data_IF_931920787016
#
_entry.id   IF_931920787016
#
_cell.length_a   1.000
_cell.length_b   1.000
_cell.length_c   1.000
_cell.angle_alpha   90.00
_cell.angle_beta   90.00
_cell.angle_gamma   90.00
#
_symmetry.space_group_name_H-M   'P 1'
#
loop_
_entity.id
_entity.type
_entity.pdbx_description
1 polymer ?
#
# COMPACT_ATOMS: atom_id res chain seq x y z
N UNK A 1 35.69 -14.57 -2.82
CA UNK A 1 35.76 -14.77 -1.10
C UNK A 1 34.31 -14.50 -0.93
N UNK A 2 33.54 -14.97 -0.27
CA UNK A 2 31.54 -14.83 0.25
C UNK A 2 32.28 -13.81 1.00
N UNK A 3 31.53 -13.21 1.44
CA UNK A 3 31.16 -11.96 2.53
C UNK A 3 31.00 -12.62 4.02
N UNK A 4 30.66 -13.68 3.97
CA UNK A 4 30.21 -14.34 5.25
C UNK A 4 31.52 -14.77 5.86
N UNK A 5 32.25 -14.79 5.15
CA UNK A 5 34.13 -15.37 5.36
C UNK A 5 34.97 -14.65 6.21
N UNK A 6 34.77 -13.35 6.24
CA UNK A 6 35.11 -11.82 6.65
C UNK A 6 35.12 -11.89 8.75
N UNK A 7 33.62 -12.01 8.34
CA UNK A 7 32.75 -12.07 9.92
C UNK A 7 32.85 -12.93 10.90
N UNK A 8 33.11 -14.36 10.07
CA UNK A 8 33.79 -15.45 10.66
C UNK A 8 34.97 -15.77 10.76
N UNK A 9 36.54 -14.60 10.35
CA UNK A 9 37.72 -15.24 10.56
C UNK A 9 38.18 -15.93 11.47
N UNK A 10 38.87 -16.71 12.08
CA UNK A 10 39.78 -17.07 13.07
C UNK A 10 40.65 -16.85 12.95
N UNK A 11 41.43 -15.85 13.90
CA UNK A 11 42.60 -15.81 13.88
C UNK A 11 43.77 -17.24 14.40
N UNK A 12 42.95 -17.78 14.91
CA UNK A 12 44.16 -19.25 15.21
C UNK A 12 44.35 -20.00 14.02
N UNK A 13 43.99 -19.91 12.64
CA UNK A 13 43.96 -20.48 11.57
C UNK A 13 45.40 -19.70 10.56
N UNK A 14 45.87 -18.34 11.57
CA UNK A 14 47.06 -17.73 10.85
C UNK A 14 48.16 -17.99 11.69
N UNK A 15 47.65 -18.36 12.74
CA UNK A 15 48.98 -19.10 13.20
C UNK A 15 50.04 -19.94 12.44
N UNK A 16 51.43 -19.63 12.66
CA UNK A 16 52.57 -21.32 12.25
C UNK A 16 51.85 -22.19 13.39
N UNK A 17 52.68 -23.46 12.38
CA UNK A 17 52.60 -24.55 12.97
C UNK A 17 53.34 -24.94 14.36
N UNK A 18 54.47 -24.09 14.48
CA UNK A 18 55.33 -23.76 15.67
C UNK A 18 54.27 -23.21 16.80
N UNK A 19 53.44 -22.39 16.74
CA UNK A 19 52.54 -21.73 17.66
C UNK A 19 51.20 -22.36 18.11
N UNK A 20 51.10 -22.93 17.17
CA UNK A 20 49.56 -23.93 17.50
C UNK A 20 49.57 -24.90 18.10
N UNK A 21 51.23 -25.84 18.77
CA UNK A 21 51.23 -26.72 19.68
C UNK A 21 51.52 -25.84 21.02
N UNK A 22 51.43 -24.52 21.07
CA UNK A 22 51.84 -23.64 22.20
C UNK A 22 50.44 -23.39 22.92
N UNK A 23 49.88 -23.95 23.96
CA UNK A 23 48.60 -23.69 24.74
C UNK A 23 48.28 -22.45 25.29
N UNK A 24 49.65 -21.13 25.68
CA UNK A 24 49.44 -20.01 25.72
C UNK A 24 49.00 -19.44 24.55
N UNK A 25 50.07 -19.61 23.33
CA UNK A 25 49.33 -19.27 21.96
C UNK A 25 48.09 -18.84 21.92
N UNK A 26 47.58 -20.21 21.39
CA UNK A 26 46.10 -20.81 21.37
C UNK A 26 45.28 -20.22 21.80
N UNK A 27 45.64 -20.16 23.51
CA UNK A 27 44.47 -19.18 24.53
C UNK A 27 44.57 -17.74 23.98
N UNK A 28 46.02 -17.05 23.74
CA UNK A 28 45.65 -15.47 23.32
C UNK A 28 45.00 -15.60 22.01
N UNK A 29 45.07 -16.26 20.82
CA UNK A 29 44.63 -16.49 19.26
C UNK A 29 43.15 -16.46 19.30
N UNK A 30 42.97 -17.31 20.10
CA UNK A 30 41.16 -17.74 20.84
C UNK A 30 40.58 -16.11 20.84
N UNK A 31 41.28 -15.90 22.22
CA UNK A 31 40.85 -14.61 23.03
C UNK A 31 40.65 -13.39 21.83
N UNK A 32 41.58 -13.23 20.68
CA UNK A 32 41.61 -12.22 19.62
C UNK A 32 40.69 -12.40 18.77
N UNK A 33 40.25 -13.70 18.72
CA UNK A 33 39.53 -14.25 17.68
C UNK A 33 37.92 -14.05 17.93
N UNK A 34 37.77 -13.94 19.07
CA UNK A 34 36.26 -13.83 19.83
C UNK A 34 36.02 -12.11 19.93
N UNK A 35 37.57 -11.51 20.34
CA UNK A 35 37.58 -9.90 20.01
C UNK A 35 37.16 -9.87 18.71
N UNK A 36 37.29 -10.09 17.75
CA UNK A 36 37.60 -9.49 16.35
C UNK A 36 36.03 -9.74 15.59
N UNK A 37 35.88 -10.73 15.85
CA UNK A 37 34.28 -11.26 15.31
C UNK A 37 33.63 -10.47 16.11
N UNK A 38 33.00 -10.37 17.29
CA UNK A 38 32.50 -8.98 17.83
C UNK A 38 32.72 -8.36 16.88
N UNK A 39 33.70 -7.27 17.41
CA UNK A 39 34.25 -6.37 16.51
C UNK A 39 33.21 -6.20 15.03
N UNK A 40 33.79 -6.87 14.54
CA UNK A 40 33.26 -7.50 12.71
C UNK A 40 31.51 -7.26 12.89
N UNK A 41 31.06 -8.07 13.90
CA UNK A 41 29.79 -8.04 14.10
C UNK A 41 28.91 -6.45 14.21
N UNK A 42 29.64 -5.33 15.18
CA UNK A 42 29.61 -4.68 15.05
C UNK A 42 29.36 -3.42 13.78
N UNK A 43 30.27 -3.70 13.17
CA UNK A 43 31.26 -3.02 11.56
C UNK A 43 29.57 -3.40 10.95
N UNK A 44 28.99 -4.55 10.95
CA UNK A 44 27.24 -4.70 9.96
C UNK A 44 26.56 -3.85 10.62
N UNK A 45 26.65 -3.24 11.93
CA UNK A 45 25.73 -2.32 12.47
C UNK A 45 25.52 -0.96 11.51
N UNK A 46 26.87 -0.49 11.26
CA UNK A 46 26.73 0.51 10.68
C UNK A 46 26.68 0.79 9.08
N UNK A 47 26.27 -0.66 8.65
CA UNK A 47 25.47 -0.81 7.30
C UNK A 47 23.63 -0.02 7.63
N UNK A 48 23.89 1.27 7.65
CA UNK A 48 22.22 1.61 8.17
C UNK A 48 21.53 1.45 6.72
N UNK A 49 21.63 1.79 5.36
CA UNK A 49 20.38 2.30 4.48
C UNK A 49 20.49 0.99 3.83
N UNK A 50 21.30 0.16 3.67
CA UNK A 50 21.34 -1.12 2.82
C UNK A 50 20.37 -2.14 4.16
N UNK A 51 20.11 -1.55 5.35
CA UNK A 51 19.32 -2.54 6.20
C UNK A 51 18.12 -1.83 7.31
N UNK A 52 17.95 -0.77 6.43
CA UNK A 52 16.87 -0.01 6.70
C UNK A 52 15.07 -0.81 7.43
N UNK A 53 14.81 -2.14 6.63
CA UNK A 53 13.99 -3.15 7.44
C UNK A 53 14.19 -3.14 8.72
N UNK A 54 15.37 -3.66 9.10
CA UNK A 54 16.05 -4.01 10.84
C UNK A 54 15.96 -2.84 11.65
N UNK A 55 15.87 -1.57 11.29
CA UNK A 55 16.22 -0.47 12.26
C UNK A 55 14.89 -0.41 12.90
N UNK A 56 15.25 -0.08 13.84
CA UNK A 56 14.56 0.21 15.08
C UNK A 56 14.03 1.65 14.50
N UNK A 57 12.80 2.16 15.57
CA UNK A 57 12.06 3.26 14.86
C UNK A 57 13.09 4.55 15.69
N UNK A 58 13.17 4.81 16.65
CA UNK A 58 14.03 5.71 16.45
C UNK A 58 15.64 6.31 15.87
N UNK A 59 16.34 5.20 15.33
CA UNK A 59 17.35 4.81 14.21
C UNK A 59 16.39 6.23 13.27
N UNK A 60 15.33 4.79 12.67
CA UNK A 60 14.53 5.52 11.28
C UNK A 60 14.16 7.04 11.61
N UNK A 61 13.68 7.83 12.63
CA UNK A 61 13.60 9.08 13.16
C UNK A 61 14.63 9.65 12.94
N UNK A 62 16.21 9.33 13.28
CA UNK A 62 17.10 10.21 13.24
C UNK A 62 17.52 10.04 11.72
N UNK A 63 17.58 8.93 11.30
CA UNK A 63 17.91 8.70 10.01
C UNK A 63 16.89 9.91 8.66
N UNK A 64 15.77 9.31 9.16
CA UNK A 64 14.55 11.20 8.29
C UNK A 64 14.97 12.32 8.26
N UNK A 65 15.67 12.37 9.94
CA UNK A 65 16.26 14.24 9.62
C UNK A 65 17.35 14.19 8.93
N UNK A 66 18.50 13.17 8.87
CA UNK A 66 19.38 13.73 8.27
C UNK A 66 19.43 13.33 6.78
N UNK A 67 18.87 12.55 6.16
CA UNK A 67 18.27 12.44 5.06
C UNK A 67 17.22 13.99 4.14
N UNK A 68 16.88 14.84 5.63
CA UNK A 68 15.85 16.05 5.23
C UNK A 68 14.56 15.60 4.14
N UNK A 69 13.80 14.11 5.34
CA UNK A 69 12.75 13.63 4.65
C UNK A 69 11.66 15.03 5.20
N UNK A 70 11.45 15.65 4.73
CA UNK A 70 9.97 17.05 4.56
C UNK A 70 8.79 16.51 5.35
N UNK A 71 9.04 15.60 4.41
CA UNK A 71 7.34 15.05 4.76
C UNK A 71 7.15 13.71 5.81
N UNK A 72 8.49 13.21 6.41
CA UNK A 72 8.39 12.60 7.31
C UNK A 72 7.39 12.52 8.41
N UNK A 73 6.42 11.84 9.35
CA UNK A 73 5.57 11.98 10.39
C UNK A 73 5.81 11.14 11.08
N UNK A 74 6.19 11.43 12.37
CA UNK A 74 6.71 10.71 13.20
C UNK A 74 5.39 9.67 14.45
N UNK A 75 4.35 9.94 14.09
CA UNK A 75 3.20 8.93 14.18
C UNK A 75 2.84 8.20 13.22
N UNK A 76 3.49 7.92 11.95
CA UNK A 76 2.99 6.92 11.10
C UNK A 76 3.78 5.21 11.80
N UNK A 77 3.04 4.61 11.14
CA UNK A 77 3.33 3.22 11.55
C UNK A 77 5.07 2.71 11.06
N UNK A 78 5.90 2.26 11.63
CA UNK A 78 7.32 1.36 11.22
C UNK A 78 7.38 1.80 9.76
N UNK A 79 6.45 0.24 9.02
CA UNK A 79 6.52 0.43 7.93
C UNK A 79 6.71 0.97 6.41
N UNK A 80 5.62 2.02 7.29
CA UNK A 80 5.05 3.52 6.07
C UNK A 80 6.54 4.65 6.64
N UNK A 81 7.12 4.68 7.58
CA UNK A 81 8.60 5.24 8.22
C UNK A 81 9.77 4.74 7.38
N UNK A 82 9.72 2.80 7.49
CA UNK A 82 10.69 2.49 6.60
C UNK A 82 10.51 3.15 5.30
N UNK A 83 9.53 2.82 4.31
CA UNK A 83 9.07 3.37 3.08
C UNK A 83 9.62 4.26 2.32
N UNK A 84 9.65 5.22 3.29
CA UNK A 84 9.44 7.16 3.21
C UNK A 84 10.85 7.24 3.47
N UNK A 85 11.90 6.51 4.08
CA UNK A 85 13.19 6.83 3.99
C UNK A 85 13.85 6.20 3.26
N UNK A 86 12.96 4.73 2.55
CA UNK A 86 13.87 4.27 1.50
C UNK A 86 13.87 4.82 -0.18
N UNK A 87 12.28 4.98 -0.04
CA UNK A 87 12.37 5.94 -1.15
C UNK A 87 12.40 8.03 -1.82
N UNK A 88 13.29 8.25 0.03
CA UNK A 88 13.77 9.61 0.05
C UNK A 88 14.87 10.03 -0.88
N UNK A 89 15.92 9.38 -1.25
CA UNK A 89 17.12 9.81 -1.77
C UNK A 89 16.53 10.00 -3.72
N UNK A 90 15.36 9.01 -4.03
CA UNK A 90 15.03 9.26 -5.44
C UNK A 90 14.14 10.40 -5.80
N UNK A 91 12.99 10.75 -4.17
CA UNK A 91 12.14 11.67 -4.81
C UNK A 91 12.85 12.76 -4.51
N UNK A 92 14.31 13.02 -3.82
CA UNK A 92 15.28 13.87 -3.86
C UNK A 92 15.56 14.58 -5.29
N UNK A 93 16.04 13.47 -6.20
CA UNK A 93 16.57 13.55 -7.03
C UNK A 93 15.73 13.77 -8.45
N UNK A 94 14.51 14.05 -8.19
CA UNK A 94 13.41 13.97 -9.20
C UNK A 94 12.17 15.01 -8.66
N UNK A 95 12.72 15.95 -7.76
CA UNK A 95 11.94 16.89 -7.25
C UNK A 95 11.23 17.60 -8.57
N UNK A 96 9.74 17.99 -8.29
CA UNK A 96 9.13 18.98 -9.71
C UNK A 96 9.17 17.76 -10.36
N UNK A 97 8.82 16.30 -10.86
CA UNK A 97 8.21 16.14 -11.50
C UNK A 97 7.01 15.21 -10.88
N UNK A 98 6.07 14.79 -11.88
CA UNK A 98 5.06 13.19 -11.64
C UNK A 98 5.74 12.53 -10.55
N UNK A 99 6.72 11.88 -11.18
CA UNK A 99 7.33 10.49 -10.37
C UNK A 99 7.41 11.10 -8.41
N UNK A 100 7.93 12.01 -8.38
CA UNK A 100 8.51 12.70 -6.81
C UNK A 100 7.55 12.66 -6.05
N UNK A 101 6.14 13.31 -6.89
CA UNK A 101 4.52 13.37 -6.15
C UNK A 101 4.37 12.27 -6.07
N UNK A 102 4.21 11.12 -6.98
CA UNK A 102 3.54 9.59 -6.75
C UNK A 102 4.16 8.99 -5.67
N UNK A 103 5.68 9.48 -5.73
CA UNK A 103 6.39 8.67 -4.63
C UNK A 103 6.33 9.04 -3.29
N UNK A 104 6.32 10.16 -2.79
CA UNK A 104 6.08 10.95 -1.93
C UNK A 104 5.07 10.39 -1.19
N UNK A 105 3.60 10.16 -2.15
CA UNK A 105 2.54 10.14 -1.40
C UNK A 105 2.26 8.70 -1.65
N UNK A 106 2.78 8.23 -2.30
CA UNK A 106 2.53 6.59 -2.21
C UNK A 106 3.30 5.77 -1.37
N UNK A 107 3.92 6.78 -0.62
CA UNK A 107 4.95 5.85 0.64
C UNK A 107 3.57 5.63 1.73
N UNK A 108 2.83 6.78 1.86
CA UNK A 108 1.66 7.14 2.86
C UNK A 108 0.33 6.63 2.42
N UNK A 109 -0.26 7.02 0.91
CA UNK A 109 -0.75 6.27 0.64
C UNK A 109 -0.79 5.59 -0.57
N UNK A 110 -0.76 3.84 -0.68
CA UNK A 110 -0.83 2.77 -1.94
C UNK A 110 -1.56 3.56 -2.87
N UNK A 111 -1.32 3.35 -4.83
CA UNK A 111 -1.54 3.60 -5.07
C UNK A 111 -2.21 4.71 -5.73
N UNK A 112 -1.33 5.97 -5.20
CA UNK A 112 -1.53 7.23 -5.40
C UNK A 112 -0.76 7.41 -7.16
N UNK A 113 -1.60 8.15 -7.51
CA UNK A 113 -1.49 8.29 -8.87
C UNK A 113 -1.60 9.68 -9.57
N UNK A 114 -0.68 10.71 -10.59
CA UNK A 114 -0.69 11.75 -11.13
C UNK A 114 -1.06 12.07 -12.45
N UNK A 115 -2.17 12.61 -12.91
CA UNK A 115 -2.87 12.40 -14.11
C UNK A 115 -1.93 14.23 -14.66
N UNK A 116 -1.54 14.27 -15.63
CA UNK A 116 -1.15 15.48 -16.32
C UNK A 116 -1.81 15.89 -17.26
N UNK A 117 -2.39 16.98 -17.41
CA UNK A 117 -3.47 17.76 -18.07
C UNK A 117 -3.96 17.50 -19.36
N UNK A 118 -2.90 16.45 -20.53
CA UNK A 118 -2.76 16.18 -21.76
C UNK A 118 -3.08 14.38 -21.59
N UNK A 119 -3.35 13.77 -20.50
CA UNK A 119 -3.61 12.22 -20.01
C UNK A 119 -4.96 12.42 -19.55
N UNK A 120 -5.87 13.37 -19.59
CA UNK A 120 -7.00 13.61 -19.06
C UNK A 120 -8.11 15.04 -19.89
N UNK A 121 -7.52 15.51 -20.59
CA UNK A 121 -7.95 16.38 -21.11
C UNK A 121 -8.34 17.71 -20.65
N UNK A 122 -7.59 18.03 -19.63
CA UNK A 122 -7.67 19.21 -18.83
C UNK A 122 -7.06 20.64 -19.59
N UNK A 123 -7.19 21.94 -18.69
CA UNK A 123 -6.61 22.88 -19.59
C UNK A 123 -4.61 22.48 -19.60
N UNK A 124 -3.68 23.42 -20.04
CA UNK A 124 -2.74 23.45 -19.72
C UNK A 124 -2.08 23.30 -19.02
N UNK A 125 -0.63 22.97 -18.40
CA UNK A 125 -0.11 23.07 -17.45
C UNK A 125 -0.99 22.68 -15.53
N UNK A 126 -2.46 22.08 -16.10
CA UNK A 126 -2.97 21.22 -15.08
C UNK A 126 -2.73 19.85 -14.31
N UNK A 127 -3.09 19.94 -13.44
CA UNK A 127 -2.51 17.99 -13.03
C UNK A 127 -3.92 17.50 -11.66
N UNK A 128 -4.15 16.14 -11.87
CA UNK A 128 -4.40 15.71 -10.94
C UNK A 128 -4.23 15.03 -10.02
N UNK A 129 -4.15 15.22 -8.66
CA UNK A 129 -3.58 13.38 -8.13
C UNK A 129 -4.98 12.62 -7.61
N UNK A 130 -4.86 11.32 -7.64
CA UNK A 130 -5.60 10.54 -7.57
C UNK A 130 -5.00 9.74 -6.41
N UNK A 131 -5.27 9.67 -5.46
CA UNK A 131 -5.05 8.87 -3.78
C UNK A 131 -5.88 7.41 -3.87
N UNK A 132 -5.18 6.35 -3.94
CA UNK A 132 -6.00 5.54 -2.96
C UNK A 132 -6.11 5.71 -1.11
N UNK A 133 -7.69 6.05 -1.23
CA UNK A 133 -7.97 5.99 0.33
C UNK A 133 -8.08 4.79 0.60
N UNK A 134 -7.57 4.41 2.62
CA UNK A 134 -7.78 3.35 2.73
C UNK A 134 -9.49 3.32 3.77
N UNK A 135 -9.95 2.28 4.02
CA UNK A 135 -11.00 2.04 4.56
C UNK A 135 -11.40 2.86 5.86
N UNK A 136 -10.58 3.69 6.23
CA UNK A 136 -10.25 4.51 7.32
C UNK A 136 -10.86 5.51 6.96
N UNK A 137 -10.55 6.60 5.91
CA UNK A 137 -11.47 7.44 5.36
C UNK A 137 -9.82 8.20 5.67
N UNK A 138 -10.65 9.94 4.95
CA UNK A 138 -9.28 10.33 5.46
C UNK A 138 -10.17 11.94 5.96
N UNK A 139 -9.01 11.87 6.70
CA UNK A 139 -9.39 13.55 7.76
C UNK A 139 -9.50 14.56 6.88
N UNK A 140 -9.61 15.83 7.67
CA UNK A 140 -9.25 17.19 7.16
C UNK A 140 -8.04 17.60 7.08
N UNK A 141 -7.31 16.94 8.74
CA UNK A 141 -5.77 18.07 8.76
C UNK A 141 -4.86 16.68 7.99
N UNK A 142 -5.40 15.58 7.21
CA UNK A 142 -4.61 14.34 6.39
C UNK A 142 -5.09 14.89 4.95
N UNK A 143 -6.24 15.98 4.77
CA UNK A 143 -6.09 16.43 3.39
C UNK A 143 -5.17 18.12 3.35
N UNK A 144 -5.08 18.44 4.38
CA UNK A 144 -4.20 19.52 3.94
C UNK A 144 -2.61 18.71 4.06
N UNK A 145 -2.35 17.95 4.78
CA UNK A 145 -1.28 17.69 4.98
C UNK A 145 -0.37 16.35 3.37
N UNK A 146 -1.91 16.48 2.97
CA UNK A 146 -1.62 15.76 1.11
C UNK A 146 -1.26 16.97 0.38
N UNK A 147 -2.00 18.38 0.79
CA UNK A 147 -2.28 19.38 -0.11
C UNK A 147 -0.62 20.00 0.02
N UNK A 148 -0.20 20.42 1.24
CA UNK A 148 0.89 21.04 1.31
C UNK A 148 2.21 20.17 0.92
N UNK A 149 2.18 18.55 1.12
CA UNK A 149 3.21 17.89 0.05
C UNK A 149 2.78 18.11 -1.36
N UNK A 150 1.73 17.88 -2.16
CA UNK A 150 1.95 17.89 -3.44
C UNK A 150 2.65 19.47 -3.97
N UNK A 151 1.92 20.24 -2.83
CA UNK A 151 2.73 21.86 -3.30
C UNK A 151 4.19 21.89 -3.54
N UNK A 152 4.77 21.07 -2.07
CA UNK A 152 6.26 21.25 -2.19
C UNK A 152 6.87 20.24 -3.21
N UNK A 153 6.25 18.82 -3.56
CA UNK A 153 6.74 18.26 -4.52
C UNK A 153 6.33 18.54 -5.93
N UNK A 154 5.94 19.32 -6.21
CA UNK A 154 5.15 19.33 -7.48
C UNK A 154 6.08 20.71 -8.31
N UNK A 155 6.24 20.86 -9.55
CA UNK A 155 7.20 22.06 -10.02
C UNK A 155 6.00 23.36 -10.28
N UNK A 156 7.05 24.65 -10.50
CA UNK A 156 6.53 25.45 -10.18
C UNK A 156 5.65 26.24 -10.93
N UNK A 157 4.98 25.16 -12.05
CA UNK A 157 4.82 25.68 -13.48
C UNK A 157 3.38 24.92 -13.52
N UNK A 158 3.51 24.02 -13.26
CA UNK A 158 2.01 23.10 -12.96
C UNK A 158 1.48 23.34 -11.79
N UNK A 159 -0.23 23.87 -12.05
CA UNK A 159 -1.02 23.99 -10.80
C UNK A 159 -2.10 22.51 -10.39
N UNK A 160 -2.33 22.31 -9.12
CA UNK A 160 -3.49 21.45 -8.71
C UNK A 160 -4.55 21.92 -9.39
N UNK A 161 -5.39 20.66 -10.09
CA UNK A 161 -6.35 21.03 -9.98
C UNK A 161 -7.44 20.51 -9.18
N UNK A 162 -6.97 19.74 -8.82
CA UNK A 162 -7.91 18.43 -8.08
C UNK A 162 -7.38 17.32 -7.66
N UNK A 163 -7.72 17.26 -6.52
CA UNK A 163 -7.07 15.93 -5.48
C UNK A 163 -8.73 15.11 -6.03
N UNK A 164 -8.65 13.29 -5.80
CA UNK A 164 -9.82 12.69 -6.47
C UNK A 164 -9.79 11.50 -5.27
N UNK A 165 -9.94 10.81 -4.36
CA UNK A 165 -9.88 9.70 -3.60
C UNK A 165 -10.52 8.74 -4.20
N UNK A 166 -9.60 7.88 -4.41
CA UNK A 166 -10.26 6.02 -4.82
C UNK A 166 -10.41 5.21 -3.93
N UNK A 167 -11.80 4.86 -3.27
CA UNK A 167 -11.70 3.74 -2.10
C UNK A 167 -12.04 2.04 -3.18
N UNK A 168 -11.08 1.36 -2.77
CA UNK A 168 -11.23 0.15 -3.97
C UNK A 168 -11.79 -0.61 -2.63
N UNK A 169 -12.72 -0.98 -2.61
CA UNK A 169 -13.25 -2.02 -1.67
C UNK A 169 -13.70 -3.53 -2.26
N UNK A 170 -12.58 -4.54 -2.78
CA UNK A 170 -13.70 -5.51 -3.19
C UNK A 170 -14.34 -5.81 -2.09
N UNK A 171 -15.58 -5.93 -2.39
CA UNK A 171 -16.15 -7.03 -1.44
C UNK A 171 -16.94 -7.96 -3.02
N UNK A 172 -17.12 -8.85 -2.04
CA UNK A 172 -17.50 -10.38 -2.39
C UNK A 172 -19.20 -10.41 -2.75
N UNK A 173 -20.05 -9.48 -3.77
CA UNK A 173 -21.27 -9.43 -3.87
C UNK A 173 -21.88 -11.15 -4.38
N UNK A 174 -22.34 -11.85 -2.94
CA UNK A 174 -22.68 -12.80 -3.43
C UNK A 174 -24.52 -12.58 -3.79
N UNK A 175 -24.52 -12.54 -5.35
CA UNK A 175 -26.43 -12.25 -5.96
C UNK A 175 -26.50 -13.76 -5.63
N UNK A 176 -27.88 -14.16 -4.34
CA UNK A 176 -28.60 -15.30 -4.57
C UNK A 176 -30.10 -14.81 -5.44
N UNK A 177 -30.13 -15.08 -6.57
CA UNK A 177 -31.35 -15.63 -6.89
C UNK A 177 -32.16 -16.53 -7.06
N UNK A 178 -33.49 -16.26 -6.56
CA UNK A 178 -34.21 -17.46 -6.18
C UNK A 178 -35.16 -17.18 -6.96
N UNK A 179 -35.59 -18.13 -8.45
CA UNK A 179 -36.92 -17.73 -9.26
C UNK A 179 -38.06 -18.44 -8.89
N UNK A 180 -39.08 -18.10 -7.70
CA UNK A 180 -40.08 -18.91 -7.71
C UNK A 180 -41.72 -18.22 -8.73
N UNK A 181 -41.82 -19.15 -9.45
CA UNK A 181 -43.28 -19.04 -10.05
C UNK A 181 -43.97 -19.54 -9.20
N UNK A 182 -45.31 -18.90 -8.97
CA UNK A 182 -46.03 -19.38 -8.60
C UNK A 182 -47.50 -18.83 -8.78
N UNK A 183 -48.31 -19.54 -10.00
CA UNK A 183 -49.04 -19.76 -10.15
C UNK A 183 -49.93 -19.94 -9.80
N UNK A 184 -51.41 -19.03 -9.09
CA UNK A 184 -52.45 -19.58 -8.44
C UNK A 184 -53.76 -19.36 -9.64
N UNK A 185 -54.11 -20.23 -9.74
CA UNK A 185 -55.67 -20.57 -10.94
C UNK A 185 -56.34 -21.03 -9.81
N UNK A 186 -57.57 -19.98 -9.68
CA UNK A 186 -58.89 -20.39 -9.20
C UNK A 186 -59.87 -20.55 -10.31
N UNK A 187 -59.99 -21.43 -10.96
CA UNK A 187 -60.94 -22.53 -11.72
C UNK A 187 -62.64 -22.46 -10.72
N UNK A 188 -63.12 -21.45 -11.42
CA UNK A 188 -64.99 -21.12 -11.44
C UNK A 188 -65.53 -22.05 -12.44
N UNK A 189 -66.98 -22.55 -11.86
CA UNK A 189 -67.52 -23.34 -12.94
C UNK A 189 -67.95 -23.04 -14.36
N UNK A 190 -67.67 -21.41 -14.65
CA UNK A 190 -67.68 -20.99 -16.21
C UNK A 190 -66.30 -21.14 -16.40
N UNK A 191 -66.41 -21.74 -18.08
CA UNK A 191 -65.57 -21.61 -18.84
C UNK A 191 -64.72 -19.98 -19.04
N UNK A 192 -63.72 -19.78 -18.74
CA UNK A 192 -63.14 -18.67 -19.32
C UNK A 192 -62.57 -18.88 -20.87
N UNK A 193 -62.89 -17.75 -21.75
CA UNK A 193 -62.67 -18.07 -22.77
C UNK A 193 -61.09 -17.86 -23.05
N UNK A 194 -60.81 -16.40 -22.41
CA UNK A 194 -59.26 -15.85 -22.86
C UNK A 194 -58.39 -15.92 -21.32
N UNK A 195 -57.60 -16.23 -21.08
CA UNK A 195 -56.59 -16.44 -20.08
C UNK A 195 -55.10 -15.63 -20.67
N UNK A 196 -55.10 -14.47 -20.21
CA UNK A 196 -53.56 -14.11 -20.62
C UNK A 196 -52.69 -13.97 -19.38
N UNK A 197 -51.74 -14.27 -19.31
CA UNK A 197 -50.64 -14.47 -18.53
C UNK A 197 -49.34 -13.44 -18.86
N UNK A 198 -49.18 -12.29 -17.89
CA UNK A 198 -48.17 -11.41 -17.97
C UNK A 198 -47.35 -11.67 -16.92
N UNK A 199 -45.78 -11.99 -16.75
CA UNK A 199 -44.91 -12.25 -16.05
C UNK A 199 -44.20 -11.19 -15.97
N UNK A 200 -43.79 -10.72 -15.44
CA UNK A 200 -42.52 -9.29 -15.22
C UNK A 200 -41.17 -9.70 -14.16
N UNK A 201 -40.00 -9.28 -14.87
CA UNK A 201 -39.10 -9.87 -14.45
C UNK A 201 -38.03 -8.57 -13.91
N UNK A 202 -38.06 -8.40 -12.20
CA UNK A 202 -37.53 -7.34 -11.84
C UNK A 202 -35.79 -8.18 -11.23
N UNK A 203 -34.83 -7.55 -11.27
CA UNK A 203 -33.61 -7.48 -11.55
C UNK A 203 -33.27 -6.41 -10.17
N UNK A 204 -33.12 -6.75 -9.07
CA UNK A 204 -33.15 -5.13 -7.90
C UNK A 204 -33.19 -5.68 -6.50
N UNK A 205 -32.82 -5.83 -5.65
CA UNK A 205 -33.06 -5.63 -4.13
C UNK A 205 -33.84 -5.37 -3.75
N UNK A 206 -35.04 -5.80 -2.85
CA UNK A 206 -35.99 -5.30 -2.57
C UNK A 206 -37.46 -5.39 -3.00
N UNK A 207 -38.05 -5.61 -4.03
CA UNK A 207 -39.10 -5.64 -4.34
C UNK A 207 -39.56 -6.97 -4.60
N UNK A 208 -40.62 -7.49 -3.45
CA UNK A 208 -41.51 -8.24 -2.97
C UNK A 208 -43.00 -8.09 -4.39
N UNK A 209 -42.66 -8.43 -5.19
CA UNK A 209 -43.76 -7.87 -6.70
C UNK A 209 -44.54 -9.33 -6.66
N UNK A 210 -46.02 -9.63 -5.86
CA UNK A 210 -46.84 -10.41 -6.25
C UNK A 210 -48.13 -9.41 -7.41
N UNK A 211 -48.38 -10.21 -8.16
CA UNK A 211 -49.32 -10.33 -8.95
C UNK A 211 -50.87 -11.12 -9.12
N UNK A 212 -51.95 -10.39 -8.68
CA UNK A 212 -52.88 -11.38 -8.36
C UNK A 212 -53.53 -11.22 -9.16
N UNK A 213 -53.84 -12.33 -10.56
CA UNK A 213 -54.67 -12.39 -11.34
C UNK A 213 -55.97 -12.63 -10.94
N UNK A 214 -56.84 -12.01 -10.97
CA UNK A 214 -58.36 -12.50 -11.15
C UNK A 214 -59.34 -12.31 -12.50
N UNK A 215 -59.42 -13.70 -12.80
CA UNK A 215 -60.49 -13.88 -14.25
C UNK A 215 -62.03 -14.01 -13.64
N UNK A 216 -62.81 -13.01 -14.65
CA UNK A 216 -64.15 -12.65 -14.21
C UNK A 216 -64.30 -13.11 -15.69
N UNK A 217 -65.49 -14.18 -15.50
CA UNK A 217 -66.48 -14.62 -16.15
C UNK A 217 -67.23 -13.10 -17.51
N UNK A 218 -67.01 -13.18 -18.70
CA UNK A 218 -67.93 -12.35 -19.31
C UNK A 218 -69.36 -12.34 -19.46
N UNK A 219 -69.74 -11.98 -18.99
CA UNK A 219 -71.46 -11.21 -19.01
C UNK A 219 -72.05 -11.85 -20.02
#
# INVERSE_FOLDING_TARGET
MNNEDFYSADFTNSLPPALKNDPDMMALAQTISAQLQTTAAEVRKNIIYARIDELDEATLDVLAYDLHVDWYDYSYPIEVKRRTIRDSIQVHRRLGTKYAVEKALGAVYPGTKVEEWFEYGGDPYKFRVIIGATEAGITADRQAAVLDRVRFYKNLRSHLEAISYQIEKRTAVKIAAVHAIGQRVEVYPYLARNMESHGGFYCGGYTQYGRKLAVFPNK
#
